data_IF_282752909113
#
_entry.id   IF_282752909113
#
_cell.length_a   1.000
_cell.length_b   1.000
_cell.length_c   1.000
_cell.angle_alpha   90.00
_cell.angle_beta   90.00
_cell.angle_gamma   90.00
#
_symmetry.space_group_name_H-M   'P 1'
#
loop_
_entity.id
_entity.type
_entity.pdbx_description
1 polymer ?
#
# COMPACT_ATOMS: atom_id res chain seq x y z
N UNK A 1 -11.97 17.52 23.42
CA UNK A 1 -11.93 16.08 23.96
C UNK A 1 -10.56 15.36 23.79
N UNK A 2 -9.42 16.16 24.45
CA UNK A 2 -8.29 14.88 24.05
C UNK A 2 -7.81 14.00 25.18
N UNK A 3 -8.61 13.94 26.30
CA UNK A 3 -8.63 13.29 27.48
C UNK A 3 -8.94 11.74 26.62
N UNK A 4 -10.51 11.94 26.00
CA UNK A 4 -10.91 10.91 25.49
C UNK A 4 -10.06 10.25 24.55
N UNK A 5 -9.11 10.81 23.82
CA UNK A 5 -8.38 10.18 23.10
C UNK A 5 -7.25 9.42 23.73
N UNK A 6 -6.76 9.96 24.73
CA UNK A 6 -5.43 9.41 25.09
C UNK A 6 -6.15 8.22 25.83
N UNK A 7 -7.14 8.28 26.78
CA UNK A 7 -7.48 7.15 27.07
C UNK A 7 -7.93 6.18 25.94
N UNK A 8 -8.32 6.61 25.04
CA UNK A 8 -8.51 5.28 23.80
C UNK A 8 -7.21 4.74 22.93
N UNK A 9 -6.14 5.72 22.84
CA UNK A 9 -5.19 4.75 22.79
C UNK A 9 -5.08 3.83 23.79
N UNK A 10 -4.97 4.22 25.01
CA UNK A 10 -4.77 3.37 26.09
C UNK A 10 -5.26 2.09 26.01
N UNK A 11 -6.66 2.46 25.75
CA UNK A 11 -7.87 1.26 25.87
C UNK A 11 -7.47 0.28 24.23
N UNK A 12 -7.60 0.70 23.47
CA UNK A 12 -6.73 0.60 22.15
C UNK A 12 -5.92 -0.65 22.43
N UNK A 13 -4.30 0.03 22.99
CA UNK A 13 -2.80 -0.91 23.06
C UNK A 13 -3.06 -2.25 24.16
N UNK A 14 -4.27 -2.03 25.10
CA UNK A 14 -4.20 -3.00 26.19
C UNK A 14 -4.97 -4.06 25.29
N UNK A 15 -6.15 -3.72 24.97
CA UNK A 15 -6.84 -4.90 23.99
C UNK A 15 -5.88 -5.37 22.54
N UNK A 16 -5.10 -4.91 21.96
CA UNK A 16 -3.90 -5.46 20.95
C UNK A 16 -3.46 -6.38 21.53
N UNK A 17 -2.47 -5.79 22.63
CA UNK A 17 -1.41 -6.87 23.57
C UNK A 17 -1.82 -7.94 24.25
N UNK A 18 -3.60 -7.92 24.52
CA UNK A 18 -4.19 -9.14 25.17
C UNK A 18 -4.92 -10.12 23.91
N UNK A 19 -4.66 -9.80 22.51
CA UNK A 19 -5.15 -10.53 21.24
C UNK A 19 -3.46 -11.29 21.09
N UNK A 20 -2.29 -10.59 21.03
CA UNK A 20 -1.10 -10.54 20.53
C UNK A 20 -0.52 -12.18 21.51
N UNK A 21 -1.05 -11.80 22.99
CA UNK A 21 -0.55 -12.87 23.60
C UNK A 21 -1.39 -14.56 23.97
N UNK A 22 -2.79 -13.70 22.83
CA UNK A 22 -3.46 -15.04 22.90
C UNK A 22 -3.23 -16.05 22.00
N UNK A 23 -2.55 -15.04 20.87
CA UNK A 23 -1.77 -15.85 19.45
C UNK A 23 -0.19 -16.65 19.34
N UNK A 24 0.45 -15.91 20.80
CA UNK A 24 1.38 -16.85 21.07
C UNK A 24 1.29 -18.29 21.72
N UNK A 25 0.36 -18.62 22.11
CA UNK A 25 -0.51 -19.39 22.94
C UNK A 25 -1.41 -20.78 22.09
N UNK A 26 -2.09 -19.65 21.16
CA UNK A 26 -3.29 -19.96 20.38
C UNK A 26 -3.14 -19.92 18.74
N UNK A 27 -3.04 -21.34 17.61
CA UNK A 27 -3.98 -20.64 16.80
C UNK A 27 -4.63 -19.83 16.47
N UNK A 28 -5.05 -19.10 15.87
CA UNK A 28 -5.90 -17.84 15.59
C UNK A 28 -6.70 -17.82 14.50
N UNK A 29 -7.76 -17.76 14.74
CA UNK A 29 -9.47 -17.90 13.94
C UNK A 29 -9.24 -16.57 13.16
N UNK A 30 -9.29 -16.82 12.38
CA UNK A 30 -9.87 -15.38 10.97
C UNK A 30 -10.47 -14.33 11.23
N UNK A 31 -11.65 -15.11 12.38
CA UNK A 31 -12.24 -13.66 13.16
C UNK A 31 -11.67 -13.05 14.25
N UNK A 32 -10.80 -13.85 14.59
CA UNK A 32 -9.68 -13.19 15.70
C UNK A 32 -8.66 -12.22 15.27
N UNK A 33 -8.52 -12.75 13.95
CA UNK A 33 -7.44 -11.78 12.99
C UNK A 33 -8.55 -10.40 12.48
N UNK A 34 -9.40 -10.94 12.12
CA UNK A 34 -10.11 -9.74 11.73
C UNK A 34 -10.35 -8.45 12.62
N UNK A 35 -10.43 -9.30 13.90
CA UNK A 35 -10.80 -8.45 15.20
C UNK A 35 -9.48 -7.48 15.56
N UNK A 36 -8.71 -8.33 14.96
CA UNK A 36 -7.24 -8.04 16.13
C UNK A 36 -6.50 -6.57 14.40
N UNK A 37 -6.78 -7.12 13.48
CA UNK A 37 -6.65 -6.33 12.55
C UNK A 37 -7.22 -4.52 12.44
N UNK A 38 -8.57 -4.92 13.04
CA UNK A 38 -9.69 -4.06 12.78
C UNK A 38 -9.21 -3.11 14.20
N UNK A 39 -8.60 -3.44 15.13
CA UNK A 39 -7.89 -2.85 16.64
C UNK A 39 -6.97 -1.87 15.89
N UNK A 40 -6.24 -2.65 15.02
CA UNK A 40 -4.53 -1.85 14.62
C UNK A 40 -5.47 -0.54 13.74
N UNK A 41 -6.31 -0.76 13.19
CA UNK A 41 -7.03 0.83 12.10
C UNK A 41 -7.19 1.64 13.05
N UNK A 42 -8.19 1.47 14.34
CA UNK A 42 -8.78 2.05 14.93
C UNK A 42 -7.67 2.93 15.41
N UNK A 43 -6.87 2.26 16.24
CA UNK A 43 -5.21 2.94 16.78
C UNK A 43 -4.88 3.45 16.21
N UNK A 44 -4.36 3.33 14.41
CA UNK A 44 -3.89 4.18 13.33
C UNK A 44 -5.08 5.81 13.18
N UNK A 45 -5.94 5.12 13.11
CA UNK A 45 -6.98 6.64 13.09
C UNK A 45 -6.79 7.54 14.07
N UNK A 46 -6.78 6.83 15.11
CA UNK A 46 -7.14 7.55 16.88
C UNK A 46 -5.39 8.14 16.45
N UNK A 47 -4.46 7.54 16.24
CA UNK A 47 -2.98 8.50 16.25
C UNK A 47 -3.14 9.59 14.74
N UNK A 48 -3.93 9.45 13.82
CA UNK A 48 -3.83 10.63 12.58
C UNK A 48 -4.30 11.84 13.35
N UNK A 49 -5.51 11.63 14.23
CA UNK A 49 -6.09 12.72 14.70
C UNK A 49 -5.17 13.55 15.81
N UNK A 50 -4.25 12.70 16.01
CA UNK A 50 -3.45 13.23 17.02
C UNK A 50 -2.05 13.97 16.64
N UNK A 51 -1.93 13.79 15.54
CA UNK A 51 -0.39 14.03 14.24
C UNK A 51 -0.68 16.11 14.99
N UNK A 52 1.30 16.10 15.53
CA UNK A 52 1.00 17.33 16.09
C UNK A 52 0.90 17.75 17.46
N UNK A 53 -0.13 16.79 18.18
CA UNK A 53 -0.26 17.44 19.31
C UNK A 53 0.82 16.96 20.51
N UNK A 54 1.01 17.93 21.39
CA UNK A 54 2.06 18.08 22.45
C UNK A 54 2.44 16.85 23.46
N UNK A 55 0.90 16.34 23.39
CA UNK A 55 1.56 15.00 24.46
C UNK A 55 1.77 13.88 23.66
N UNK A 56 1.27 13.69 22.32
CA UNK A 56 1.86 12.64 21.34
C UNK A 56 2.43 13.00 20.24
N UNK A 57 3.96 13.78 20.95
CA UNK A 57 5.12 13.86 20.00
C UNK A 57 5.10 13.12 19.17
N UNK A 58 5.07 11.34 18.65
CA UNK A 58 5.51 10.73 18.24
C UNK A 58 4.27 9.94 17.28
N UNK A 59 2.84 10.78 17.45
CA UNK A 59 1.87 10.22 16.80
C UNK A 59 1.49 10.27 15.38
N UNK A 60 2.66 10.83 14.44
CA UNK A 60 2.62 10.40 12.93
C UNK A 60 3.31 8.81 12.97
N UNK A 61 4.58 8.72 13.48
CA UNK A 61 5.00 7.41 13.65
C UNK A 61 4.67 6.44 14.43
N UNK A 62 3.53 6.63 15.16
CA UNK A 62 2.70 6.06 15.66
C UNK A 62 1.67 4.94 14.81
N UNK A 63 1.43 6.26 14.00
CA UNK A 63 0.19 5.16 12.44
C UNK A 63 0.87 4.80 11.61
N UNK A 64 2.10 4.77 11.38
CA UNK A 64 2.75 3.69 10.83
C UNK A 64 3.56 2.48 11.30
N UNK A 65 3.74 2.41 12.47
CA UNK A 65 4.49 1.34 13.50
C UNK A 65 3.14 0.84 13.62
N UNK A 66 1.43 1.57 13.97
CA UNK A 66 0.63 0.51 14.13
C UNK A 66 -0.30 -0.41 12.81
N UNK A 67 0.25 0.34 11.95
CA UNK A 67 -0.45 -0.54 10.56
C UNK A 67 0.79 -1.46 10.32
N UNK A 68 2.22 -0.88 10.46
CA UNK A 68 3.61 -2.08 10.49
C UNK A 68 3.04 -3.43 10.88
N UNK A 69 2.35 -3.35 12.17
CA UNK A 69 2.09 -4.36 13.06
C UNK A 69 0.72 -5.22 12.78
N UNK A 70 -0.25 -4.43 11.85
CA UNK A 70 -1.00 -5.43 11.67
C UNK A 70 -0.65 -6.35 9.69
N UNK A 71 0.17 -5.68 9.29
CA UNK A 71 0.69 -6.54 8.42
C UNK A 71 1.29 -7.50 8.50
N UNK A 72 1.75 -7.95 9.81
CA UNK A 72 1.92 -9.58 10.10
C UNK A 72 0.98 -10.30 10.17
N UNK A 73 -0.36 -10.36 9.88
CA UNK A 73 -1.55 -10.85 9.96
C UNK A 73 -2.27 -10.71 8.36
N UNK A 74 -1.15 -10.46 7.59
CA UNK A 74 -2.04 -10.48 6.55
C UNK A 74 -3.13 -9.32 6.01
N UNK A 75 -3.00 -8.22 6.71
CA UNK A 75 -4.32 -7.33 6.29
C UNK A 75 -3.83 -6.49 5.12
N UNK A 76 -3.65 -6.97 4.16
CA UNK A 76 -3.70 -6.50 2.37
C UNK A 76 -3.94 -4.85 2.43
N UNK A 77 -4.82 -4.37 3.36
CA UNK A 77 -5.53 -2.80 3.37
C UNK A 77 -4.04 -1.64 3.88
N UNK A 78 -3.41 -2.57 5.17
CA UNK A 78 -2.71 -1.96 5.94
C UNK A 78 -1.06 -2.21 4.93
N UNK A 79 -1.48 -3.08 4.49
CA UNK A 79 -0.06 -3.65 3.90
C UNK A 79 0.31 -2.60 2.49
N UNK A 80 -0.93 -2.35 1.88
CA UNK A 80 -1.36 -1.40 0.49
C UNK A 80 -0.83 -0.08 1.27
N UNK A 81 -1.46 0.55 2.23
CA UNK A 81 -1.51 1.87 2.96
C UNK A 81 0.15 2.22 2.97
N UNK A 82 0.61 1.20 3.94
CA UNK A 82 2.37 1.53 4.40
C UNK A 82 3.10 0.86 3.29
N UNK A 83 3.19 0.39 2.20
CA UNK A 83 4.08 0.07 0.82
C UNK A 83 3.70 1.46 0.16
N UNK A 84 2.51 2.40 0.42
CA UNK A 84 2.07 3.24 -0.81
C UNK A 84 2.65 4.15 -0.12
N UNK A 85 2.61 4.07 1.05
CA UNK A 85 3.14 5.47 2.02
C UNK A 85 5.02 5.50 1.69
N UNK A 86 5.69 4.50 2.02
CA UNK A 86 7.04 4.15 1.80
C UNK A 86 7.47 4.29 0.41
N UNK A 87 6.80 4.21 -0.35
CA UNK A 87 6.93 4.51 -1.91
C UNK A 87 7.18 5.64 -1.88
N UNK A 88 6.24 6.55 -1.70
CA UNK A 88 6.13 8.04 -1.46
C UNK A 88 7.46 8.49 -1.06
N UNK A 89 7.61 7.92 0.15
CA UNK A 89 8.65 8.48 1.10
C UNK A 89 10.71 8.25 0.09
N UNK A 90 10.26 7.10 -0.83
CA UNK A 90 11.40 6.90 -1.76
C UNK A 90 11.63 7.54 -2.76
N UNK A 91 10.32 7.89 -3.34
CA UNK A 91 10.33 8.77 -4.58
C UNK A 91 10.91 10.09 -3.98
N UNK A 92 10.60 10.76 -2.94
CA UNK A 92 11.11 11.82 -2.28
C UNK A 92 12.26 11.51 -2.41
N UNK A 93 13.12 11.12 -1.84
CA UNK A 93 14.16 10.72 -1.32
C UNK A 93 14.89 10.38 -2.96
N UNK A 94 14.28 9.77 -3.99
CA UNK A 94 15.35 9.71 -5.11
C UNK A 94 15.24 11.31 -5.87
N UNK A 95 14.15 11.85 -5.90
CA UNK A 95 14.37 13.42 -5.91
C UNK A 95 15.63 14.14 -5.51
N UNK A 96 15.62 13.58 -4.09
CA UNK A 96 16.93 14.55 -3.19
C UNK A 96 18.07 14.25 -3.69
N UNK A 97 18.12 13.02 -4.26
CA UNK A 97 19.36 12.29 -4.27
C UNK A 97 19.89 13.27 -5.50
N UNK A 98 18.79 13.20 -6.84
CA UNK A 98 18.86 13.49 -8.41
C UNK A 98 19.19 14.84 -8.20
N UNK A 99 18.78 15.71 -7.49
CA UNK A 99 18.69 16.98 -7.11
C UNK A 99 20.20 17.71 -6.46
N UNK A 100 20.87 16.94 -6.14
CA UNK A 100 22.37 17.43 -5.70
C UNK A 100 22.57 17.95 -4.16
N UNK A 101 22.06 19.13 -3.85
CA UNK A 101 21.77 19.73 -2.94
C UNK A 101 21.89 19.09 -1.61
N UNK A 102 21.11 18.03 -1.34
CA UNK A 102 20.60 17.27 -0.84
C UNK A 102 21.38 15.38 -0.44
N UNK A 103 21.84 15.27 -1.91
CA UNK A 103 22.12 13.97 -1.74
C UNK A 103 23.64 13.81 -1.05
N UNK A 104 22.92 12.54 -0.67
CA UNK A 104 24.27 11.62 0.48
C UNK A 104 24.53 10.14 -0.19
N UNK A 105 25.46 9.53 0.64
CA UNK A 105 25.51 7.99 0.49
C UNK A 105 24.56 7.59 1.90
N UNK A 106 23.94 8.11 2.20
CA UNK A 106 23.11 7.78 3.36
C UNK A 106 21.42 8.28 3.06
N UNK A 107 21.36 9.27 2.00
CA UNK A 107 20.08 9.33 1.35
C UNK A 107 19.67 8.14 0.89
N UNK A 108 20.98 7.96 -0.24
CA UNK A 108 20.85 6.22 -1.62
C UNK A 108 20.51 5.36 -0.72
N UNK A 109 21.01 4.78 0.35
CA UNK A 109 21.13 4.02 1.15
C UNK A 109 19.42 3.94 1.62
N UNK A 110 19.05 5.17 2.12
CA UNK A 110 17.43 4.65 2.88
C UNK A 110 16.71 4.88 1.29
N UNK A 111 16.97 5.34 0.54
CA UNK A 111 15.98 5.72 -0.49
C UNK A 111 15.70 4.07 -0.89
N UNK A 112 17.10 3.51 -1.31
CA UNK A 112 17.22 2.00 -1.77
C UNK A 112 15.99 1.33 -0.87
N UNK A 113 16.08 1.02 0.52
CA UNK A 113 15.82 0.22 1.11
C UNK A 113 14.23 0.96 1.14
N UNK A 114 13.70 1.77 1.51
CA UNK A 114 12.48 2.41 1.24
C UNK A 114 11.93 1.95 0.38
N UNK A 115 12.10 1.65 -1.14
CA UNK A 115 11.60 0.84 -2.29
C UNK A 115 11.97 -0.32 -2.32
N UNK A 116 12.73 -1.18 -1.86
CA UNK A 116 12.86 -2.49 -1.36
C UNK A 116 11.45 -2.79 -0.23
N UNK A 117 10.97 -2.26 0.91
CA UNK A 117 10.36 -3.10 1.76
C UNK A 117 8.75 -2.45 1.03
N UNK A 118 8.45 -1.11 0.45
CA UNK A 118 7.68 -0.56 -0.52
C UNK A 118 7.00 -1.94 -1.29
N UNK A 119 8.46 -2.26 -2.11
CA UNK A 119 7.89 -3.29 -3.35
C UNK A 119 7.37 -4.89 -2.46
N UNK A 120 7.98 -4.84 -1.57
CA UNK A 120 7.56 -6.09 -0.77
C UNK A 120 6.29 -6.14 -0.48
N UNK A 121 5.74 -4.92 0.57
CA UNK A 121 3.91 -4.73 0.46
C UNK A 121 3.45 -4.56 0.06
N UNK A 122 3.34 -3.67 -1.15
CA UNK A 122 2.80 -3.93 -2.69
C UNK A 122 2.36 -5.32 -2.58
N UNK A 123 3.47 -6.40 -3.00
CA UNK A 123 3.49 -7.37 -3.83
C UNK A 123 2.92 -8.25 -2.58
N UNK A 124 3.05 -8.38 -1.25
CA UNK A 124 2.06 -8.93 -0.04
C UNK A 124 0.31 -8.90 -0.23
N UNK A 125 0.35 -7.30 -0.78
CA UNK A 125 -1.32 -6.96 -0.91
C UNK A 125 -1.91 -7.51 -1.66
N UNK A 126 -1.23 -7.35 -3.06
CA UNK A 126 -1.17 -8.56 -4.08
C UNK A 126 -1.44 -9.60 -4.04
N UNK A 127 -0.67 -10.34 -3.79
CA UNK A 127 -1.00 -11.84 -3.73
C UNK A 127 -1.88 -11.96 -2.56
N UNK A 128 -2.69 -10.97 -1.89
CA UNK A 128 -3.81 -11.32 -0.60
C UNK A 128 -5.29 -10.85 -1.40
N UNK A 129 -5.02 -10.13 -3.36
CA UNK A 129 -6.04 -9.69 -3.92
C UNK A 129 -5.91 -8.35 -3.67
N UNK A 130 -5.23 -7.46 -3.38
CA UNK A 130 -5.50 -6.16 -3.19
C UNK A 130 -5.76 -5.39 -4.79
N UNK A 131 -6.58 -4.89 -5.27
CA UNK A 131 -6.72 -4.33 -6.41
C UNK A 131 -5.69 -3.41 -7.21
N UNK A 132 -5.93 -2.47 -5.95
CA UNK A 132 -4.95 -1.03 -5.74
C UNK A 132 -3.33 -1.17 -5.82
N UNK A 133 -3.00 -2.38 -4.73
CA UNK A 133 -1.44 -2.37 -4.59
C UNK A 133 -1.11 -3.48 -5.94
N UNK A 134 -1.74 -4.25 -6.66
CA UNK A 134 -1.12 -5.07 -7.99
C UNK A 134 -1.22 -3.68 -9.01
N UNK A 135 -2.00 -2.66 -8.71
CA UNK A 135 -2.42 -1.69 -10.20
C UNK A 135 -0.63 -0.66 -9.94
N UNK A 136 -0.45 -0.66 -8.44
CA UNK A 136 0.72 0.39 -7.87
C UNK A 136 1.97 -0.52 -8.39
N UNK A 137 1.71 -1.61 -8.16
CA UNK A 137 2.98 -2.66 -8.31
C UNK A 137 2.98 -2.45 -9.78
N UNK A 138 2.35 -2.55 -10.79
CA UNK A 138 2.47 -2.13 -12.02
C UNK A 138 2.90 -0.63 -12.63
N UNK A 139 2.99 0.11 -12.22
CA UNK A 139 3.09 1.85 -11.93
C UNK A 139 4.95 1.80 -11.60
N UNK A 140 5.22 1.04 -10.80
CA UNK A 140 6.62 0.54 -10.32
C UNK A 140 7.31 0.27 -11.36
N UNK A 141 6.61 -0.47 -12.60
CA UNK A 141 7.66 -1.21 -13.56
C UNK A 141 7.59 -0.19 -14.33
N UNK A 142 6.76 0.55 -14.64
CA UNK A 142 6.52 1.75 -16.28
C UNK A 142 7.48 2.94 -15.66
N UNK A 143 7.46 3.43 -14.33
CA UNK A 143 8.15 4.16 -14.20
C UNK A 143 9.62 4.16 -13.35
N UNK A 144 9.88 2.92 -13.31
CA UNK A 144 11.28 2.49 -12.81
C UNK A 144 11.04 2.64 -11.22
N UNK A 145 10.37 2.88 -10.35
CA UNK A 145 10.47 3.29 -9.08
C UNK A 145 10.86 2.02 -8.43
N UNK A 146 12.06 1.59 -7.84
CA UNK A 146 12.88 0.72 -7.23
C UNK A 146 12.97 -0.26 -8.01
N UNK A 147 12.66 -0.62 -9.09
CA UNK A 147 12.93 -1.56 -9.97
C UNK A 147 13.43 -1.18 -11.50
N UNK A 148 14.03 -2.07 -12.09
CA UNK A 148 14.20 -1.60 -13.22
C UNK A 148 12.90 -2.06 -14.77
N UNK A 149 12.91 -0.77 -15.12
CA UNK A 149 11.77 -0.03 -16.01
C UNK A 149 11.65 -1.65 -17.15
N UNK A 150 10.38 -1.78 -16.85
CA UNK A 150 9.47 -2.94 -17.60
C UNK A 150 7.90 -2.48 -18.65
N UNK A 151 7.69 -1.38 -19.38
CA UNK A 151 6.87 -0.94 -19.62
C UNK A 151 5.46 -2.14 -19.67
N UNK A 152 5.88 -3.61 -20.17
CA UNK A 152 5.11 -4.03 -20.85
C UNK A 152 4.35 -5.22 -19.60
N UNK A 153 5.42 -5.53 -18.55
CA UNK A 153 5.33 -6.35 -17.32
C UNK A 153 4.18 -5.25 -16.55
N UNK A 154 4.52 -3.92 -16.25
CA UNK A 154 3.77 -3.10 -15.45
C UNK A 154 2.41 -2.38 -16.56
N UNK A 155 2.13 -2.51 -17.23
CA UNK A 155 0.71 -2.16 -18.46
C UNK A 155 0.14 -3.75 -18.00
N UNK A 156 0.97 -4.53 -18.05
CA UNK A 156 0.27 -6.26 -17.84
C UNK A 156 -0.62 -6.22 -16.18
N UNK A 157 -0.23 -5.84 -15.35
CA UNK A 157 -0.13 -5.61 -14.14
C UNK A 157 -1.75 -4.44 -13.77
N UNK A 158 -1.19 -3.62 -14.53
CA UNK A 158 -2.63 -2.17 -14.77
C UNK A 158 -3.73 -2.77 -15.12
N UNK A 159 -3.54 -3.61 -16.68
CA UNK A 159 -5.32 -3.86 -17.12
C UNK A 159 -5.42 -5.17 -16.48
N UNK A 160 -4.57 -6.32 -15.56
CA UNK A 160 -5.19 -7.39 -14.77
C UNK A 160 -5.81 -6.45 -13.69
N UNK A 161 -5.46 -5.29 -13.05
CA UNK A 161 -6.23 -5.00 -11.73
C UNK A 161 -7.15 -4.56 -12.41
N UNK A 162 -7.81 -4.07 -13.84
CA UNK A 162 -8.76 -3.27 -14.38
C UNK A 162 -10.18 -4.29 -14.45
N UNK A 163 -9.20 -5.86 -14.76
CA UNK A 163 -9.66 -6.86 -14.69
C UNK A 163 -10.16 -7.71 -13.42
N UNK A 164 -9.67 -7.20 -12.51
CA UNK A 164 -10.01 -8.07 -10.87
C UNK A 164 -11.04 -6.63 -10.74
N UNK A 165 -11.33 -6.13 -10.54
CA UNK A 165 -12.17 -4.86 -10.10
C UNK A 165 -13.17 -4.76 -10.66
N UNK A 166 -13.20 -5.35 -12.26
CA UNK A 166 -14.33 -4.94 -13.45
C UNK A 166 -14.78 -3.62 -13.87
N UNK A 167 -13.88 -2.63 -13.84
CA UNK A 167 -13.79 -1.36 -13.69
C UNK A 167 -13.21 -0.82 -15.05
N UNK A 168 -13.60 -1.66 -16.28
CA UNK A 168 -13.72 -1.63 -17.20
C UNK A 168 -14.10 0.12 -17.97
N UNK A 169 -15.42 0.31 -16.94
CA UNK A 169 -15.87 1.69 -17.51
C UNK A 169 -15.30 2.95 -16.91
N UNK A 170 -14.07 2.57 -16.16
CA UNK A 170 -13.52 3.57 -15.46
C UNK A 170 -11.84 3.42 -16.31
N UNK A 171 -11.45 3.28 -17.07
CA UNK A 171 -10.38 2.57 -17.76
C UNK A 171 -9.90 4.01 -18.04
N UNK A 172 -10.71 5.36 -18.51
CA UNK A 172 -10.23 6.82 -18.70
C UNK A 172 -9.71 7.04 -17.68
N UNK A 173 -10.51 7.25 -16.85
CA UNK A 173 -10.33 7.93 -15.46
C UNK A 173 -9.03 6.90 -14.50
N UNK A 174 -8.79 6.04 -14.67
CA UNK A 174 -7.63 5.18 -14.23
C UNK A 174 -6.38 5.57 -15.01
N UNK A 175 -6.53 5.92 -15.82
CA UNK A 175 -5.48 5.95 -16.70
C UNK A 175 -4.97 7.50 -16.68
N UNK A 176 -6.19 8.28 -16.45
CA UNK A 176 -5.87 9.60 -15.73
C UNK A 176 -5.02 9.92 -14.71
N UNK A 177 -5.69 9.34 -14.08
CA UNK A 177 -4.90 9.42 -12.15
C UNK A 177 -3.72 8.55 -12.08
N UNK A 178 -3.35 7.64 -12.95
CA UNK A 178 -1.94 7.25 -12.99
C UNK A 178 -0.99 7.84 -14.57
N UNK A 179 -1.34 9.27 -15.05
CA UNK A 179 -0.60 9.04 -16.54
C UNK A 179 -0.26 8.20 -17.51
N UNK A 180 -1.13 7.30 -17.72
CA UNK A 180 -0.98 6.56 -19.39
C UNK A 180 -2.13 7.27 -19.63
N UNK A 181 -2.92 7.98 -20.07
CA UNK A 181 -3.68 8.90 -21.05
C UNK A 181 -3.01 8.45 -22.37
N UNK A 182 -2.46 8.21 -22.97
CA UNK A 182 -1.42 7.96 -23.95
C UNK A 182 -2.44 7.00 -24.74
N UNK A 183 -3.03 7.84 -26.33
CA UNK A 183 -3.49 6.69 -27.02
C UNK A 183 -2.96 4.89 -27.79
N UNK A 184 -1.65 5.21 -27.49
CA UNK A 184 -1.26 3.22 -27.32
C UNK A 184 -1.38 2.74 -26.61
N UNK A 185 -1.77 3.25 -24.88
CA UNK A 185 -2.25 2.70 -23.84
C UNK A 185 -3.75 2.04 -24.59
N UNK A 186 -4.67 2.87 -24.54
CA UNK A 186 -5.99 2.38 -25.43
C UNK A 186 -5.91 1.48 -26.18
N UNK A 187 -5.31 1.79 -27.01
CA UNK A 187 -4.79 0.45 -28.66
C UNK A 187 -4.85 -0.72 -27.33
N UNK A 188 -3.41 -0.70 -27.29
CA UNK A 188 -3.07 -2.13 -26.47
C UNK A 188 -4.43 -2.35 -25.78
N UNK A 189 -4.85 -1.96 -24.66
CA UNK A 189 -6.34 -2.15 -24.18
C UNK A 189 -7.41 -2.96 -24.72
N UNK A 190 -7.30 -2.07 -25.99
CA UNK A 190 -8.73 -2.59 -26.54
C UNK A 190 -8.54 -3.97 -27.52
N UNK A 191 -7.31 -4.09 -27.75
CA UNK A 191 -7.05 -5.32 -28.72
C UNK A 191 -6.84 -6.08 -27.60
N UNK A 192 -6.53 -6.19 -26.24
CA UNK A 192 -6.96 -7.51 -25.40
C UNK A 192 -8.25 -7.58 -25.25
N UNK A 193 -8.86 -6.47 -24.35
CA UNK A 193 -10.25 -6.91 -24.43
C UNK A 193 -11.05 -7.77 -25.88
N UNK A 194 -10.65 -7.42 -27.18
CA UNK A 194 -11.56 -8.14 -27.97
C UNK A 194 -11.09 -9.20 -28.68
N UNK A 195 -9.66 -9.60 -28.03
CA UNK A 195 -9.05 -10.78 -28.28
C UNK A 195 -9.41 -11.90 -27.38
N UNK A 196 -9.81 -11.24 -26.16
CA UNK A 196 -10.59 -12.33 -25.22
C UNK A 196 -11.72 -13.00 -25.21
N UNK A 197 -12.30 -11.93 -26.50
CA UNK A 197 -13.70 -12.41 -26.37
C UNK A 197 -14.76 -13.90 -27.28
N UNK A 198 -13.58 -14.95 -27.66
CA UNK A 198 -13.86 -16.39 -28.13
C UNK A 198 -13.53 -17.12 -27.13
N UNK A 199 -14.60 -17.53 -25.82
CA UNK A 199 -14.96 -18.45 -25.45
C UNK A 199 -15.98 -18.45 -24.96
N UNK A 200 -17.26 -18.04 -25.09
CA UNK A 200 -18.62 -18.12 -24.19
C UNK A 200 -19.37 -19.56 -25.27
N UNK A 201 -19.92 -20.78 -25.18
CA UNK A 201 -20.11 -21.67 -25.98
C UNK A 201 -21.16 -21.27 -26.95
N UNK A 202 -21.46 -21.88 -28.30
CA UNK A 202 -22.56 -22.57 -28.45
C UNK A 202 -24.21 -22.46 -27.94
#
# INVERSE_FOLDING_TARGET
>A
MILFKGHKVKSLTKKIKSMQQSRVHNQPTEDMVTKETGLYHQLASVYKVLRGHKKFPFADEMVWETLRASTNLDDSAAQYELGSHLLEEAKFRDELQRGGVFASPSNERQMRQLYDEALAYLQAAEALGHVQAKRLHGLCYINGWGVTVDRDKGFELVVASIEQDNSWDKVPQIFAAIGLNKPEFFSALMKRRSGGGTSLNT
#
